data_IF_411229462231
#
_entry.id   IF_411229462231
#
_cell.length_a   1.000
_cell.length_b   1.000
_cell.length_c   1.000
_cell.angle_alpha   90.00
_cell.angle_beta   90.00
_cell.angle_gamma   90.00
#
_symmetry.space_group_name_H-M   'P 1'
#
loop_
_entity.id
_entity.type
_entity.pdbx_description
1 polymer ?
#
# COMPACT_ATOMS: atom_id res chain seq x y z
N UNK A 1 15.15 -20.81 55.69
CA UNK A 1 14.50 -18.93 55.37
C UNK A 1 15.17 -17.99 54.70
N UNK A 2 14.17 -17.67 53.55
CA UNK A 2 13.80 -17.52 52.50
C UNK A 2 13.90 -15.65 52.85
N UNK A 3 14.84 -14.80 52.20
CA UNK A 3 13.41 -14.02 51.63
C UNK A 3 13.97 -14.09 49.88
N UNK A 4 13.83 -13.83 49.14
CA UNK A 4 12.78 -12.80 48.32
C UNK A 4 13.76 -11.96 47.38
N UNK A 5 12.95 -11.94 45.92
CA UNK A 5 13.46 -10.98 45.09
C UNK A 5 12.98 -10.01 44.80
N UNK A 6 14.45 -8.95 44.00
CA UNK A 6 13.28 -8.29 43.13
C UNK A 6 14.23 -7.53 42.07
N UNK A 7 13.99 -7.42 40.93
CA UNK A 7 14.64 -7.31 39.84
C UNK A 7 14.28 -5.64 39.59
N UNK A 8 15.20 -5.05 38.92
CA UNK A 8 14.41 -3.56 39.04
C UNK A 8 14.58 -3.45 37.83
N UNK A 9 13.40 -3.16 37.27
CA UNK A 9 13.54 -2.29 35.59
C UNK A 9 13.16 -0.70 35.68
N UNK A 10 14.30 -0.45 34.83
CA UNK A 10 13.94 0.89 34.48
C UNK A 10 13.64 1.37 33.12
N UNK A 11 12.55 1.26 33.21
CA UNK A 11 11.67 1.82 31.75
C UNK A 11 11.95 3.69 31.38
N UNK A 12 12.19 4.01 30.11
CA UNK A 12 11.68 5.27 30.13
C UNK A 12 12.74 5.62 28.53
N UNK A 13 12.25 5.61 27.10
CA UNK A 13 10.92 6.69 26.91
C UNK A 13 12.02 7.63 26.34
N UNK A 14 12.23 7.73 24.78
CA UNK A 14 12.22 8.93 23.80
C UNK A 14 11.82 8.73 22.34
N UNK A 15 10.51 8.69 22.19
CA UNK A 15 9.45 9.15 21.21
C UNK A 15 10.06 9.78 19.30
N UNK A 16 9.17 9.83 18.49
CA UNK A 16 9.11 10.44 17.02
C UNK A 16 9.49 9.40 16.14
N UNK A 17 8.79 8.97 15.09
CA UNK A 17 8.03 9.77 14.20
C UNK A 17 7.04 8.77 13.11
N UNK A 18 5.48 8.45 14.01
CA UNK A 18 4.74 8.49 12.13
C UNK A 18 4.83 8.42 11.12
N UNK A 19 4.58 7.30 10.58
CA UNK A 19 4.09 6.78 9.38
C UNK A 19 3.17 5.51 9.40
N UNK A 20 2.19 4.81 10.16
CA UNK A 20 1.47 4.29 9.98
C UNK A 20 -0.14 4.47 9.06
N UNK A 21 -0.21 4.10 7.91
CA UNK A 21 -1.34 4.23 6.68
C UNK A 21 -2.18 3.27 7.87
N UNK A 22 -3.31 3.45 8.74
CA UNK A 22 -4.49 2.47 8.76
C UNK A 22 -4.87 2.67 7.79
N UNK A 23 -5.25 1.19 6.91
CA UNK A 23 -6.93 1.19 6.41
C UNK A 23 -7.43 1.21 7.53
N UNK A 24 -8.64 2.19 8.22
CA UNK A 24 -9.66 1.97 8.69
C UNK A 24 -10.68 1.37 7.99
N UNK A 25 -11.76 0.59 8.06
CA UNK A 25 -12.94 -0.14 7.48
C UNK A 25 -14.16 1.08 7.85
N UNK A 26 -14.49 1.23 7.33
CA UNK A 26 -16.04 2.27 7.29
C UNK A 26 -16.94 1.52 8.26
N UNK A 27 -17.42 1.98 9.49
CA UNK A 27 -18.86 1.95 10.22
C UNK A 27 -19.24 2.57 10.33
N UNK A 28 -20.59 2.59 10.44
CA UNK A 28 -21.51 3.35 10.00
C UNK A 28 -21.93 4.29 11.38
N UNK A 29 -22.07 5.66 11.69
CA UNK A 29 -22.72 6.45 12.34
C UNK A 29 -23.41 7.85 11.33
N UNK A 30 -24.70 7.39 11.42
CA UNK A 30 -25.79 8.84 11.13
C UNK A 30 -26.07 9.83 11.69
N UNK A 31 -26.97 11.08 11.45
CA UNK A 31 -26.02 12.10 10.98
C UNK A 31 -26.64 13.58 12.33
N UNK A 32 -25.64 14.49 12.04
CA UNK A 32 -25.81 15.55 13.35
C UNK A 32 -26.26 16.95 12.77
N UNK A 33 -27.28 17.35 12.49
CA UNK A 33 -26.68 18.56 11.56
C UNK A 33 -26.89 19.43 12.31
N UNK A 34 -26.04 20.59 11.63
CA UNK A 34 -25.39 21.70 11.41
C UNK A 34 -25.75 22.53 10.19
N UNK A 35 -26.95 23.06 10.09
CA UNK A 35 -26.59 24.15 8.63
C UNK A 35 -26.05 25.45 9.57
N UNK A 36 -24.83 25.86 8.55
CA UNK A 36 -24.35 27.40 8.80
C UNK A 36 -23.61 27.52 7.13
N UNK A 37 -24.86 28.57 6.60
CA UNK A 37 -24.36 29.09 5.82
C UNK A 37 -23.26 30.36 6.04
N UNK A 38 -22.23 30.15 5.63
CA UNK A 38 -21.85 31.59 5.19
C UNK A 38 -21.15 31.25 3.64
N UNK A 39 -21.52 32.10 2.86
CA UNK A 39 -21.79 32.74 1.38
C UNK A 39 -20.16 33.63 1.30
N UNK A 40 -19.32 33.85 1.21
CA UNK A 40 -17.81 34.11 1.03
C UNK A 40 -17.82 34.32 -0.30
N UNK A 41 -18.16 35.38 -0.96
CA UNK A 41 -17.44 35.01 -2.89
C UNK A 41 -16.12 36.37 -2.35
N UNK A 42 -15.14 35.39 -2.62
CA UNK A 42 -13.96 36.13 -2.76
C UNK A 42 -13.65 35.90 -4.19
N UNK A 43 -14.05 37.05 -4.72
CA UNK A 43 -13.19 37.64 -6.43
C UNK A 43 -11.76 37.92 -5.79
N UNK A 44 -10.75 37.24 -6.91
CA UNK A 44 -9.95 37.35 -6.92
C UNK A 44 -9.37 36.83 -8.33
N UNK A 45 -8.98 38.27 -9.24
CA UNK A 45 -8.38 38.81 -10.27
C UNK A 45 -6.88 38.43 -9.75
N UNK A 46 -6.09 37.49 -10.23
CA UNK A 46 -4.89 37.48 -10.53
C UNK A 46 -4.40 37.23 -11.84
N UNK A 47 -4.13 38.00 -12.65
CA UNK A 47 -3.44 37.67 -13.95
C UNK A 47 -2.18 36.75 -13.50
N UNK A 48 -1.98 35.57 -13.98
CA UNK A 48 -0.73 34.66 -14.14
C UNK A 48 -0.52 34.01 -14.99
N UNK A 49 -0.07 34.74 -16.20
CA UNK A 49 0.57 33.78 -17.34
C UNK A 49 1.08 32.48 -17.35
N UNK A 50 0.33 31.23 -17.14
CA UNK A 50 1.05 30.12 -16.91
C UNK A 50 -0.14 29.16 -17.89
N UNK A 51 0.79 28.34 -18.76
CA UNK A 51 -0.09 28.00 -19.94
C UNK A 51 -1.31 27.22 -19.48
N UNK A 52 -2.62 27.13 -19.91
CA UNK A 52 -3.39 26.97 -19.38
C UNK A 52 -3.81 25.25 -20.04
N UNK A 53 -3.52 24.01 -18.95
CA UNK A 53 -3.34 22.93 -19.45
C UNK A 53 -4.86 22.75 -18.70
N UNK A 54 -5.98 23.21 -19.43
CA UNK A 54 -7.23 22.77 -19.62
C UNK A 54 -7.38 21.90 -19.97
N UNK A 55 -6.75 20.39 -19.63
CA UNK A 55 -6.97 19.46 -20.21
C UNK A 55 -8.26 19.25 -20.45
N UNK A 56 -8.56 19.43 -21.59
CA UNK A 56 -10.16 19.38 -22.71
C UNK A 56 -10.87 18.14 -21.71
N UNK A 57 -11.51 17.96 -20.85
CA UNK A 57 -12.41 16.98 -20.34
C UNK A 57 -13.44 16.45 -21.46
N UNK A 58 -13.41 17.11 -22.72
CA UNK A 58 -14.47 16.74 -23.81
C UNK A 58 -14.35 15.61 -24.43
N UNK A 59 -13.03 14.60 -24.65
CA UNK A 59 -12.74 13.70 -24.83
C UNK A 59 -12.66 12.09 -23.99
N UNK A 60 -13.44 11.22 -23.83
CA UNK A 60 -13.23 10.79 -23.31
C UNK A 60 -11.89 10.06 -23.55
N UNK A 61 -10.58 10.29 -22.97
CA UNK A 61 -9.34 9.33 -23.34
C UNK A 61 -9.93 7.39 -23.09
N UNK A 62 -10.06 7.00 -23.70
CA UNK A 62 -10.12 5.40 -24.09
C UNK A 62 -8.68 4.93 -24.01
N UNK A 63 -8.76 4.99 -22.32
CA UNK A 63 -7.29 4.44 -21.58
C UNK A 63 -7.19 3.17 -22.13
N UNK A 64 -6.24 2.73 -23.16
CA UNK A 64 -6.03 1.21 -24.51
C UNK A 64 -4.71 0.64 -22.82
N UNK A 65 -5.41 -0.11 -22.42
CA UNK A 65 -4.12 -1.13 -21.83
C UNK A 65 -3.47 -1.93 -22.34
N UNK A 66 -2.15 -0.99 -22.93
CA UNK A 66 -0.85 -2.09 -23.69
C UNK A 66 -0.53 -3.16 -22.51
N UNK A 67 0.97 -3.86 -23.71
CA UNK A 67 0.94 -4.98 -22.79
C UNK A 67 2.10 -4.63 -21.50
N UNK A 68 2.71 -3.92 -21.42
CA UNK A 68 3.09 -3.18 -20.16
C UNK A 68 1.93 -2.95 -18.88
N UNK A 69 0.99 -2.40 -18.94
CA UNK A 69 -0.59 -2.33 -17.94
C UNK A 69 -0.82 -3.51 -17.78
N UNK A 70 -0.72 -5.05 -18.69
CA UNK A 70 -1.21 -6.03 -18.23
C UNK A 70 -0.02 -6.55 -17.67
N UNK A 71 1.10 -6.50 -17.79
CA UNK A 71 2.48 -7.11 -17.20
C UNK A 71 2.28 -7.02 -15.73
N UNK A 72 2.19 -5.01 -15.35
CA UNK A 72 2.03 -4.24 -14.27
C UNK A 72 0.83 -5.15 -13.51
N UNK A 73 -0.06 -5.53 -14.14
CA UNK A 73 -1.60 -5.93 -13.51
C UNK A 73 -1.10 -7.41 -13.03
N UNK A 74 -0.45 -7.96 -13.60
CA UNK A 74 -0.38 -9.51 -13.62
C UNK A 74 0.64 -9.82 -12.25
N UNK A 75 1.57 -8.57 -12.53
CA UNK A 75 2.76 -8.93 -10.96
C UNK A 75 2.30 -8.23 -9.29
N UNK A 76 1.06 -7.29 -9.49
CA UNK A 76 0.15 -6.99 -8.63
C UNK A 76 -1.14 -8.20 -8.79
N UNK A 77 -1.25 -8.69 -9.13
CA UNK A 77 -2.63 -10.12 -8.96
C UNK A 77 -1.86 -11.37 -8.57
N UNK A 78 -0.41 -11.54 -9.05
CA UNK A 78 0.43 -12.24 -8.13
C UNK A 78 1.15 -12.40 -6.78
N UNK A 79 1.22 -10.70 -6.76
CA UNK A 79 1.39 -10.56 -5.53
C UNK A 79 -0.12 -10.77 -4.67
N UNK A 80 -1.08 -10.11 -5.15
CA UNK A 80 -2.18 -10.46 -3.73
C UNK A 80 -2.79 -11.60 -3.92
N UNK A 81 -2.74 -12.97 -4.66
CA UNK A 81 -2.56 -14.52 -4.60
C UNK A 81 -1.98 -14.65 -3.67
N UNK A 82 -0.55 -14.01 -3.81
CA UNK A 82 0.14 -14.90 -2.54
C UNK A 82 0.37 -14.64 -1.33
N UNK A 83 -0.40 -13.21 -0.95
CA UNK A 83 -0.86 -12.95 -0.01
C UNK A 83 -2.16 -13.94 1.22
N UNK A 84 -2.89 -14.07 -0.08
CA UNK A 84 -4.10 -14.80 0.49
C UNK A 84 -3.78 -16.02 0.18
N UNK A 85 -3.19 -16.89 -0.27
CA UNK A 85 -2.56 -17.74 -0.36
C UNK A 85 -1.90 -18.46 1.30
N UNK A 86 -1.39 -17.81 1.48
CA UNK A 86 -0.76 -17.96 3.05
C UNK A 86 -1.81 -18.43 4.15
N UNK A 87 -2.83 -17.57 4.39
CA UNK A 87 -3.40 -18.35 4.83
C UNK A 87 -5.04 -19.37 4.30
N UNK A 88 -5.41 -19.15 3.01
CA UNK A 88 -6.26 -20.10 2.87
C UNK A 88 -5.82 -21.30 1.69
N UNK A 89 -3.85 -21.36 1.46
CA UNK A 89 -3.65 -23.01 1.28
C UNK A 89 -2.89 -23.39 1.66
N UNK A 90 -2.29 -22.37 2.56
CA UNK A 90 -0.62 -22.58 3.59
C UNK A 90 -1.42 -23.30 4.94
N UNK A 91 -2.21 -22.51 5.42
CA UNK A 91 -2.96 -22.58 6.54
C UNK A 91 -2.02 -21.88 7.76
N UNK A 92 -1.33 -20.89 6.89
CA UNK A 92 -1.04 -20.06 8.52
C UNK A 92 -1.63 -19.07 9.05
N UNK A 93 -1.57 -18.90 10.69
CA UNK A 93 -2.14 -17.76 10.93
C UNK A 93 -2.22 -16.49 10.41
N UNK A 94 -3.31 -15.17 10.67
CA UNK A 94 -2.80 -14.23 10.16
C UNK A 94 -1.68 -13.89 10.91
N UNK A 95 -1.40 -13.41 11.99
CA UNK A 95 0.14 -13.38 12.42
C UNK A 95 1.16 -13.37 12.25
N UNK A 96 1.57 -14.59 11.81
CA UNK A 96 2.60 -15.89 10.53
C UNK A 96 2.37 -15.00 9.41
N UNK A 97 1.19 -14.86 8.52
CA UNK A 97 1.08 -14.47 7.18
C UNK A 97 1.74 -12.61 7.26
N UNK A 98 1.35 -11.89 8.38
CA UNK A 98 2.06 -10.69 8.47
C UNK A 98 3.15 -10.59 8.77
N UNK A 99 3.78 -11.75 9.65
CA UNK A 99 5.15 -11.77 9.69
C UNK A 99 6.20 -11.82 8.18
N UNK A 100 5.57 -13.04 7.64
CA UNK A 100 5.86 -13.21 6.29
C UNK A 100 5.80 -11.70 5.58
N UNK A 101 4.76 -11.44 5.00
CA UNK A 101 4.74 -9.82 4.62
C UNK A 101 5.30 -8.97 5.15
N UNK A 102 5.52 -8.62 6.17
CA UNK A 102 6.49 -7.39 6.82
C UNK A 102 7.96 -7.36 6.79
N UNK A 103 8.35 -9.10 6.56
CA UNK A 103 9.49 -9.63 6.27
C UNK A 103 9.96 -9.47 4.43
N UNK A 104 8.72 -9.75 4.08
CA UNK A 104 9.69 -9.23 2.51
C UNK A 104 9.71 -8.20 2.05
N UNK A 105 9.05 -6.97 3.00
CA UNK A 105 8.80 -5.67 2.54
C UNK A 105 9.95 -5.08 2.96
N UNK A 106 10.23 -5.52 4.00
CA UNK A 106 11.97 -4.99 4.97
C UNK A 106 13.21 -5.27 4.06
N UNK A 107 13.30 -6.38 3.71
CA UNK A 107 14.36 -6.96 2.91
C UNK A 107 14.18 -6.91 1.32
N UNK A 108 13.16 -5.54 0.57
CA UNK A 108 13.45 -5.73 -1.22
C UNK A 108 14.72 -5.33 -1.41
N UNK A 109 15.23 -4.36 -0.91
CA UNK A 109 16.32 -3.93 -1.65
C UNK A 109 17.92 -5.01 -0.96
N UNK A 110 17.66 -5.91 -0.25
CA UNK A 110 18.90 -7.06 -0.05
C UNK A 110 19.34 -7.79 -1.79
N UNK A 111 19.76 -8.35 -2.10
CA UNK A 111 20.71 -9.02 -2.96
C UNK A 111 19.47 -10.60 -2.82
N UNK A 112 19.90 -10.85 -1.31
CA UNK A 112 19.21 -12.06 -1.22
C UNK A 112 18.60 -11.82 -0.08
N UNK A 113 16.88 -12.96 0.10
CA UNK A 113 16.57 -13.02 1.30
C UNK A 113 16.99 -13.89 2.47
N UNK A 114 17.20 -13.40 3.70
CA UNK A 114 18.64 -13.84 4.78
C UNK A 114 17.52 -15.49 5.05
N UNK A 115 18.29 -15.88 5.31
CA UNK A 115 17.89 -17.65 5.96
C UNK A 115 16.85 -17.20 7.14
N UNK A 116 17.27 -16.62 8.22
CA UNK A 116 16.69 -16.33 9.43
C UNK A 116 15.56 -14.81 9.53
N UNK A 117 15.60 -14.72 8.55
CA UNK A 117 14.37 -13.12 8.11
C UNK A 117 13.21 -13.42 8.64
N UNK A 118 12.52 -14.82 9.08
CA UNK A 118 11.27 -15.51 9.42
C UNK A 118 11.66 -17.25 9.80
N UNK A 119 10.51 -17.59 10.65
CA UNK A 119 11.31 -19.33 11.65
C UNK A 119 11.03 -20.02 10.09
N UNK A 120 11.86 -21.10 10.18
CA UNK A 120 11.62 -22.23 9.01
C UNK A 120 10.81 -22.59 8.27
N UNK A 121 9.44 -22.81 8.78
CA UNK A 121 7.91 -23.19 8.61
C UNK A 121 7.68 -21.88 7.49
N UNK A 122 7.75 -20.91 8.29
CA UNK A 122 7.34 -19.47 7.06
C UNK A 122 8.77 -19.31 5.64
N UNK A 123 9.65 -19.65 5.93
CA UNK A 123 10.79 -19.47 5.11
C UNK A 123 10.84 -19.11 3.56
N UNK A 124 9.89 -20.18 3.55
CA UNK A 124 10.35 -20.77 1.75
C UNK A 124 8.91 -19.88 0.74
N UNK A 125 7.58 -19.58 1.57
CA UNK A 125 6.47 -18.87 1.18
C UNK A 125 6.86 -17.24 1.42
N UNK A 126 8.14 -16.67 2.49
CA UNK A 126 8.17 -15.38 2.39
C UNK A 126 9.61 -15.15 1.05
N UNK A 127 10.03 -16.12 1.14
CA UNK A 127 11.06 -15.91 0.04
C UNK A 127 10.27 -16.16 -1.38
N UNK A 128 9.27 -16.80 -1.66
CA UNK A 128 8.62 -16.65 -2.65
C UNK A 128 7.77 -14.89 -3.01
N UNK A 129 7.29 -14.70 -1.50
CA UNK A 129 6.90 -12.74 -1.45
C UNK A 129 7.60 -12.46 -2.09
N UNK A 130 9.10 -12.41 -1.42
CA UNK A 130 10.22 -11.37 -1.68
C UNK A 130 10.27 -11.16 -3.01
N UNK A 131 9.97 -12.53 -4.00
CA UNK A 131 10.76 -12.24 -5.64
C UNK A 131 9.66 -11.86 -6.39
N UNK A 132 8.04 -12.02 -5.83
CA UNK A 132 7.35 -11.20 -6.55
C UNK A 132 7.42 -9.82 -6.32
N UNK A 133 7.88 -9.20 -5.02
CA UNK A 133 7.61 -8.21 -4.48
C UNK A 133 9.25 -7.21 -5.12
N UNK A 134 9.86 -8.14 -5.58
CA UNK A 134 11.43 -7.51 -6.44
C UNK A 134 10.78 -7.28 -7.71
N UNK A 135 9.76 -8.35 -8.42
CA UNK A 135 9.55 -8.45 -9.62
C UNK A 135 8.73 -6.92 -9.65
N UNK A 136 7.97 -6.60 -8.80
CA UNK A 136 6.94 -5.41 -8.90
C UNK A 136 7.38 -4.13 -8.72
N UNK A 137 8.47 -3.93 -7.88
CA UNK A 137 9.39 -3.09 -7.74
C UNK A 137 10.09 -2.36 -9.10
N UNK A 138 10.79 -3.91 -9.84
CA UNK A 138 11.66 -3.54 -10.86
C UNK A 138 10.25 -2.96 -11.97
N UNK A 139 9.38 -3.53 -11.97
CA UNK A 139 8.49 -3.67 -13.39
C UNK A 139 8.00 -1.60 -12.76
N UNK A 140 7.74 -1.43 -11.74
CA UNK A 140 6.95 0.11 -11.22
C UNK A 140 8.64 0.93 -11.95
N UNK A 141 9.73 0.69 -11.53
CA UNK A 141 10.75 1.53 -11.68
C UNK A 141 11.09 1.56 -13.29
N UNK A 142 11.31 0.32 -13.77
CA UNK A 142 11.05 0.76 -15.29
C UNK A 142 9.78 1.03 -16.18
N UNK A 143 8.96 1.39 -15.92
CA UNK A 143 7.57 1.77 -16.41
C UNK A 143 6.95 2.55 -15.55
N UNK A 144 7.49 4.40 -15.36
CA UNK A 144 6.84 4.76 -13.90
C UNK A 144 5.57 5.43 -14.67
N UNK A 145 5.32 5.56 -16.02
CA UNK A 145 4.33 6.14 -16.93
C UNK A 145 2.59 5.06 -16.66
N UNK A 146 3.55 4.20 -17.13
CA UNK A 146 2.01 2.83 -17.24
C UNK A 146 1.75 2.56 -15.74
N UNK A 147 2.70 3.02 -14.34
CA UNK A 147 1.84 2.87 -12.92
C UNK A 147 1.05 3.65 -12.64
N UNK A 148 1.53 5.34 -13.67
CA UNK A 148 0.79 6.18 -12.96
C UNK A 148 -0.18 6.42 -14.13
N UNK A 149 -0.31 5.72 -15.28
CA UNK A 149 -2.02 5.65 -15.73
C UNK A 149 -2.92 4.70 -15.02
N UNK A 150 -2.28 3.29 -14.47
CA UNK A 150 -2.93 2.58 -13.58
C UNK A 150 -3.75 3.23 -12.65
N UNK A 151 -2.81 3.83 -10.90
CA UNK A 151 -3.20 4.44 -10.73
C UNK A 151 -3.96 5.81 -10.41
N UNK A 152 -4.01 6.28 -12.12
CA UNK A 152 -5.13 7.55 -12.30
C UNK A 152 -6.04 6.80 -12.94
N UNK A 153 -6.37 5.69 -13.22
CA UNK A 153 -7.72 4.80 -13.15
C UNK A 153 -8.36 4.28 -11.88
N UNK A 154 -7.44 3.94 -11.05
CA UNK A 154 -7.94 3.74 -9.74
C UNK A 154 -8.31 4.86 -9.38
N UNK A 155 -7.86 5.47 -9.21
CA UNK A 155 -8.84 7.05 -8.95
C UNK A 155 -9.78 7.59 -9.26
N UNK A 156 -9.69 7.40 -10.60
CA UNK A 156 -11.63 7.72 -12.01
C UNK A 156 -12.39 6.41 -11.10
N UNK A 157 -11.93 5.54 -11.61
CA UNK A 157 -13.19 4.13 -11.03
C UNK A 157 -13.27 3.99 -9.75
N UNK A 158 -12.74 4.53 -8.69
CA UNK A 158 -12.73 4.17 -7.24
C UNK A 158 -12.45 2.50 -7.35
N UNK A 159 -11.80 1.93 -7.59
CA UNK A 159 -11.69 0.71 -7.69
C UNK A 159 -10.13 0.62 -7.23
N UNK A 160 -9.90 -0.71 -6.68
CA UNK A 160 -8.64 -1.01 -6.47
C UNK A 160 -7.68 -1.85 -7.47
N UNK A 161 -6.38 -1.49 -8.18
CA UNK A 161 -5.72 -2.34 -8.64
C UNK A 161 -6.43 -4.40 -9.13
N UNK A 162 -6.45 -4.64 -10.12
CA UNK A 162 -6.72 -5.65 -10.92
C UNK A 162 -8.37 -5.74 -10.66
N UNK A 163 -9.26 -4.87 -10.47
CA UNK A 163 -10.56 -5.02 -10.64
C UNK A 163 -11.48 -4.07 -11.63
N UNK A 164 -10.09 -3.91 -12.77
CA UNK A 164 -10.95 -3.14 -13.76
C UNK A 164 -10.06 -4.07 -15.16
#
# INVERSE_FOLDING_TARGET
MSPSTAISYSEASNDTNTHARIWKGNAEQMPSTVSTTSSATISSESENKGGDYIRDLSFPHVFEKNEIHKALLECMRQGEKWQLDLERVHGFTEAESCEGFSRTGKYLYCDEFPEDAVNKKLFPHAKEGWILLKETDCMGRNYPKELIDLDSLVAINGKCFGEF
#
